data_IF_421368194088
#
_entry.id   IF_421368194088
#
_cell.length_a   1.000
_cell.length_b   1.000
_cell.length_c   1.000
_cell.angle_alpha   90.00
_cell.angle_beta   90.00
_cell.angle_gamma   90.00
#
_symmetry.space_group_name_H-M   'P 1'
#
loop_
_entity.id
_entity.type
_entity.pdbx_description
1 polymer ?
#
# COMPACT_ATOMS: atom_id res chain seq x y z
N UNK A 1 64.70 -1.29 -8.42
CA UNK A 1 63.39 -2.22 -8.04
C UNK A 1 62.74 -1.30 -7.82
N UNK A 2 61.54 -0.65 -8.87
CA UNK A 2 60.38 0.35 -8.48
C UNK A 2 59.39 -0.17 -8.42
N UNK A 3 58.37 -0.51 -7.39
CA UNK A 3 57.14 -1.28 -7.05
C UNK A 3 55.81 0.15 -7.41
N UNK A 4 55.40 -0.34 -8.74
CA UNK A 4 53.91 0.19 -9.21
C UNK A 4 53.14 -0.33 -8.36
N UNK A 5 52.44 0.58 -7.61
CA UNK A 5 51.02 0.07 -6.66
C UNK A 5 49.99 0.38 -7.65
N UNK A 6 48.98 -0.59 -8.31
CA UNK A 6 48.01 -0.62 -8.98
C UNK A 6 47.18 -0.94 -7.90
N UNK A 7 46.64 1.02 -7.60
CA UNK A 7 44.97 1.01 -6.64
C UNK A 7 43.79 0.56 -7.76
N UNK A 8 43.72 -0.62 -8.29
CA UNK A 8 42.19 -0.58 -8.83
C UNK A 8 41.20 -0.34 -7.63
N UNK A 9 40.61 0.88 -7.75
CA UNK A 9 39.52 1.54 -7.35
C UNK A 9 38.30 0.82 -8.09
N UNK A 10 37.92 -0.69 -7.35
CA UNK A 10 36.60 -0.71 -7.74
C UNK A 10 35.63 -0.75 -7.14
N UNK A 11 34.86 0.62 -8.35
CA UNK A 11 33.39 1.11 -8.07
C UNK A 11 32.49 -0.38 -7.61
N UNK A 12 32.59 -0.58 -6.67
CA UNK A 12 30.88 -1.12 -6.08
C UNK A 12 29.50 -0.21 -6.52
N UNK A 13 29.30 -0.59 -7.73
CA UNK A 13 27.92 -0.18 -8.19
C UNK A 13 27.70 -0.94 -7.30
N UNK A 14 26.72 -0.67 -6.37
CA UNK A 14 25.70 -1.05 -5.79
C UNK A 14 24.62 -0.89 -6.53
N UNK A 15 24.54 -1.71 -7.27
CA UNK A 15 23.09 -1.89 -7.83
C UNK A 15 21.77 -1.73 -7.06
N UNK A 16 21.75 -0.47 -6.63
CA UNK A 16 20.56 0.06 -5.85
C UNK A 16 18.96 -0.33 -6.51
N UNK A 17 18.85 -1.69 -6.47
CA UNK A 17 17.62 -1.75 -7.79
C UNK A 17 16.84 -1.04 -7.14
N UNK A 18 15.97 -0.30 -7.28
CA UNK A 18 15.11 0.71 -7.33
C UNK A 18 13.52 -0.29 -7.31
N UNK A 19 13.23 -0.35 -5.86
CA UNK A 19 11.86 -0.92 -6.13
C UNK A 19 10.83 -0.32 -6.38
N UNK A 20 10.99 0.62 -7.65
CA UNK A 20 9.92 1.52 -7.62
C UNK A 20 8.68 1.29 -8.99
N UNK A 21 7.52 0.87 -8.91
CA UNK A 21 6.84 1.40 -7.77
C UNK A 21 7.50 0.59 -6.38
N UNK A 22 6.63 0.64 -5.04
CA UNK A 22 6.60 -0.18 -4.00
C UNK A 22 5.61 -0.26 -3.52
N UNK A 23 4.61 -0.67 -2.58
CA UNK A 23 3.55 -1.03 -2.02
C UNK A 23 4.00 -2.52 -0.68
N UNK A 24 4.08 -1.57 0.87
CA UNK A 24 4.82 -2.78 1.50
C UNK A 24 4.72 -2.56 3.35
N UNK A 25 4.40 -2.87 3.95
CA UNK A 25 4.44 -2.86 5.29
C UNK A 25 4.58 -4.13 6.14
N UNK A 26 4.32 -4.39 7.67
CA UNK A 26 3.93 -5.28 8.38
C UNK A 26 2.56 -5.80 8.75
N UNK A 27 2.43 -6.49 7.97
CA UNK A 27 0.84 -7.52 8.37
C UNK A 27 0.95 -8.59 9.73
N UNK A 28 0.06 -7.63 10.42
CA UNK A 28 0.40 -8.63 11.83
C UNK A 28 1.77 -8.84 12.36
N UNK A 29 2.85 -7.85 12.52
CA UNK A 29 4.17 -8.01 12.52
C UNK A 29 5.29 -9.00 11.64
N UNK A 30 4.53 -9.20 10.53
CA UNK A 30 5.07 -9.88 8.93
C UNK A 30 5.42 -9.19 8.35
N UNK A 31 6.59 -9.35 7.64
CA UNK A 31 6.80 -8.63 6.89
C UNK A 31 5.81 -8.86 5.05
N UNK A 32 4.83 -7.88 4.50
CA UNK A 32 3.83 -7.77 3.38
C UNK A 32 4.60 -7.05 2.39
N UNK A 33 4.91 -7.34 1.45
CA UNK A 33 5.17 -6.62 0.09
C UNK A 33 4.02 -6.85 -1.42
N UNK A 34 3.68 -5.90 -1.84
CA UNK A 34 2.93 -6.26 -3.09
C UNK A 34 3.86 -6.86 -3.98
N UNK A 35 3.28 -6.96 -4.90
CA UNK A 35 3.82 -7.75 -6.85
C UNK A 35 3.74 -6.53 -7.13
N UNK A 36 2.75 -5.81 -7.51
CA UNK A 36 2.01 -4.77 -8.37
C UNK A 36 1.23 -3.91 -7.33
N UNK A 37 1.62 -2.73 -7.66
CA UNK A 37 0.36 -1.71 -7.25
C UNK A 37 -0.34 -0.80 -8.43
N UNK A 38 -1.37 -0.22 -8.39
CA UNK A 38 -1.95 0.68 -9.08
C UNK A 38 -2.73 1.75 -8.29
N UNK A 39 -3.02 2.81 -8.44
CA UNK A 39 -4.10 3.80 -8.38
C UNK A 39 -4.95 4.39 -9.18
N UNK A 40 -6.61 4.17 -8.97
CA UNK A 40 -7.47 4.76 -9.62
C UNK A 40 -7.64 6.14 -9.50
N UNK A 41 -7.72 7.67 -9.93
CA UNK A 41 -8.43 8.75 -9.71
C UNK A 41 -9.92 8.74 -10.65
N UNK A 42 -10.59 9.03 -9.26
CA UNK A 42 -12.22 8.70 -10.00
C UNK A 42 -12.78 10.26 -10.56
N UNK A 43 -13.41 10.47 -11.53
CA UNK A 43 -14.25 12.06 -11.58
C UNK A 43 -14.56 12.90 -10.63
N UNK A 44 -14.82 12.16 -9.46
CA UNK A 44 -15.19 12.74 -8.00
C UNK A 44 -13.87 13.20 -7.12
N UNK A 45 -12.79 12.86 -7.77
CA UNK A 45 -11.41 13.27 -7.23
C UNK A 45 -10.68 12.13 -6.20
N UNK A 46 -12.17 10.88 -5.59
CA UNK A 46 -11.64 10.27 -5.19
C UNK A 46 -10.42 9.20 -5.58
N UNK A 47 -9.89 8.84 -4.81
CA UNK A 47 -8.43 7.66 -5.38
C UNK A 47 -8.54 6.27 -4.61
N UNK A 48 -8.39 5.16 -5.24
CA UNK A 48 -8.45 4.03 -4.58
C UNK A 48 -7.17 3.31 -4.98
N UNK A 49 -6.05 3.35 -4.21
CA UNK A 49 -5.20 2.25 -4.38
C UNK A 49 -5.38 0.95 -4.79
N UNK A 50 -5.26 -0.23 -5.49
CA UNK A 50 -4.92 -1.16 -5.37
C UNK A 50 -3.21 -2.25 -5.13
N UNK A 51 -3.29 -2.53 -4.51
CA UNK A 51 -2.18 -3.31 -4.53
C UNK A 51 -1.91 -5.22 -4.34
N UNK A 52 -1.47 -5.81 -4.99
CA UNK A 52 -1.24 -7.10 -5.21
C UNK A 52 -0.79 -7.97 -4.61
N UNK A 53 -0.60 -9.41 -4.09
CA UNK A 53 0.27 -9.88 -4.16
C UNK A 53 -0.18 -11.53 -5.08
N UNK A 54 0.03 -12.53 -5.08
CA UNK A 54 -0.44 -13.90 -5.83
C UNK A 54 -1.83 -13.86 -5.31
N UNK A 55 -2.74 -13.86 -3.83
CA UNK A 55 -3.74 -14.61 -2.99
C UNK A 55 -4.49 -13.21 -2.50
N UNK A 56 -3.13 -12.30 -2.45
CA UNK A 56 -3.99 -11.13 -1.38
C UNK A 56 -4.33 -9.33 -2.43
N UNK A 57 -5.13 -8.85 -2.10
CA UNK A 57 -5.23 -7.71 -2.26
C UNK A 57 -5.57 -7.27 -1.34
N UNK A 58 -5.00 -6.10 -1.19
CA UNK A 58 -4.99 -4.44 -0.02
C UNK A 58 -5.72 -3.27 -1.24
N UNK A 59 -6.59 -2.84 -0.30
CA UNK A 59 -7.04 -1.77 -0.98
C UNK A 59 -7.03 -0.45 -0.43
N UNK A 60 -6.85 1.23 -0.79
CA UNK A 60 -6.76 2.22 0.26
C UNK A 60 -7.48 2.65 -0.81
N UNK A 61 -8.41 3.55 0.07
CA UNK A 61 -9.71 4.41 -0.46
C UNK A 61 -9.82 5.61 0.29
N UNK A 62 -9.60 7.03 -0.31
CA UNK A 62 -9.10 8.00 -0.23
C UNK A 62 -10.30 8.89 -0.86
N UNK A 63 -10.50 10.55 -0.69
CA UNK A 63 -11.66 11.44 -0.88
C UNK A 63 -10.65 12.59 -1.90
N UNK A 64 -8.96 12.24 -2.35
CA UNK A 64 -8.42 13.33 -3.03
C UNK A 64 -7.46 12.74 -3.05
N UNK A 65 -6.19 13.10 -3.85
CA UNK A 65 -5.44 13.08 -3.98
C UNK A 65 -3.81 14.45 -3.00
N UNK A 66 -4.69 15.06 -2.42
CA UNK A 66 -4.20 15.97 -1.43
C UNK A 66 -3.12 15.13 -0.32
N UNK A 67 -2.02 15.82 -0.32
CA UNK A 67 -0.94 15.78 0.74
C UNK A 67 -1.65 15.94 2.15
N UNK A 68 -2.09 15.06 2.76
CA UNK A 68 -2.38 15.06 3.97
C UNK A 68 -2.96 13.62 4.28
N UNK A 69 -4.01 13.58 5.68
CA UNK A 69 -3.59 12.61 6.21
C UNK A 69 -5.56 12.27 6.68
N UNK A 70 -5.64 10.98 6.45
CA UNK A 70 -7.18 10.32 5.92
C UNK A 70 -7.45 9.50 6.46
N UNK A 71 -8.28 9.80 8.02
CA UNK A 71 -8.50 9.23 9.14
C UNK A 71 -9.59 7.67 8.77
N UNK A 72 -9.35 6.48 9.27
CA UNK A 72 -10.28 5.41 9.05
C UNK A 72 -10.82 5.05 10.17
N UNK A 73 -12.02 4.70 9.73
CA UNK A 73 -13.04 3.93 11.30
C UNK A 73 -14.48 4.57 11.20
N UNK A 74 -14.28 5.93 10.64
CA UNK A 74 -15.10 6.76 10.76
C UNK A 74 -16.23 7.28 9.63
N UNK A 75 -15.69 6.52 8.71
CA UNK A 75 -16.69 7.27 6.94
C UNK A 75 -16.35 5.68 6.00
N UNK A 76 -17.32 5.68 5.21
CA UNK A 76 -17.10 4.99 4.13
C UNK A 76 -16.33 5.23 3.15
N UNK A 77 -16.36 7.02 2.98
CA UNK A 77 -15.13 7.29 1.55
C UNK A 77 -14.36 7.30 2.05
N UNK A 78 -13.61 6.70 2.88
CA UNK A 78 -12.18 6.51 3.43
C UNK A 78 -12.13 5.32 4.06
N UNK A 79 -11.41 4.42 3.35
CA UNK A 79 -11.41 3.06 3.93
C UNK A 79 -9.97 1.67 3.31
N UNK A 80 -9.47 0.95 4.41
CA UNK A 80 -8.66 0.06 3.84
C UNK A 80 -9.67 -1.21 3.75
N UNK A 81 -9.52 -1.40 3.10
CA UNK A 81 -9.51 -3.48 2.65
C UNK A 81 -8.49 -4.15 2.52
N UNK A 82 -8.78 -5.67 2.99
CA UNK A 82 -7.90 -6.39 3.08
C UNK A 82 -8.84 -8.16 2.37
N UNK A 83 -8.32 -8.40 1.21
CA UNK A 83 -9.32 -10.11 1.02
C UNK A 83 -7.78 -10.53 0.46
N UNK A 84 -7.75 -12.21 1.24
CA UNK A 84 -6.83 -13.18 0.68
C UNK A 84 -7.59 -13.95 0.65
N UNK A 85 -7.60 -14.98 -1.00
CA UNK A 85 -7.58 -16.22 -1.39
C UNK A 85 -7.07 -17.21 -0.55
N UNK A 86 -7.71 -18.02 0.18
CA UNK A 86 -7.36 -19.39 0.58
C UNK A 86 -7.63 -20.67 -0.15
N UNK A 87 -7.30 -20.93 -1.05
CA UNK A 87 -7.96 -22.10 -1.76
C UNK A 87 -9.42 -21.59 -2.30
N UNK A 88 -10.60 -22.24 -1.86
CA UNK A 88 -11.97 -22.33 -1.93
C UNK A 88 -12.65 -21.13 -1.39
N UNK A 89 -11.63 -20.88 -0.22
CA UNK A 89 -12.54 -19.05 0.91
C UNK A 89 -12.14 -18.10 0.52
N UNK A 90 -12.30 -16.92 0.49
CA UNK A 90 -11.84 -15.50 1.13
C UNK A 90 -11.91 -15.32 1.96
N UNK A 91 -11.24 -14.66 2.61
CA UNK A 91 -11.06 -13.65 3.96
C UNK A 91 -10.89 -12.42 4.07
N UNK A 92 -12.13 -11.15 3.96
CA UNK A 92 -12.16 -10.08 3.57
C UNK A 92 -11.84 -9.09 5.24
N UNK A 93 -10.98 -8.28 4.90
CA UNK A 93 -11.12 -7.48 6.43
C UNK A 93 -11.72 -5.74 5.83
N UNK A 94 -11.91 -5.38 6.63
CA UNK A 94 -12.70 -4.12 6.49
C UNK A 94 -12.31 -2.90 7.79
N UNK A 95 -11.94 -1.80 7.28
CA UNK A 95 -12.52 -0.44 8.14
C UNK A 95 -13.90 0.42 7.27
N UNK A 96 -14.77 0.58 8.46
CA UNK A 96 -15.91 1.53 7.77
C UNK A 96 -15.99 2.60 9.18
N UNK A 97 -17.40 2.78 9.07
CA UNK A 97 -17.97 3.62 10.16
C UNK A 97 -17.88 2.50 11.47
N UNK A 98 -17.39 2.94 12.21
CA UNK A 98 -17.55 2.44 13.77
C UNK A 98 -16.79 0.82 13.43
N UNK A 99 -16.20 0.62 12.54
CA UNK A 99 -15.30 -0.66 11.83
C UNK A 99 -13.77 -0.28 12.06
N UNK A 100 -12.84 -0.77 12.47
CA UNK A 100 -11.72 -0.92 12.52
C UNK A 100 -11.10 0.98 12.56
N UNK A 101 -9.83 0.93 12.44
CA UNK A 101 -9.10 2.21 12.63
C UNK A 101 -8.23 2.45 11.92
N UNK A 102 -7.38 3.89 11.72
CA UNK A 102 -6.22 3.93 11.22
C UNK A 102 -6.22 5.50 10.61
N UNK A 103 -4.99 4.78 9.87
CA UNK A 103 -4.55 6.01 8.82
C UNK A 103 -4.35 6.18 7.60
N UNK A 104 -4.21 6.72 6.51
CA UNK A 104 -3.44 6.69 5.31
C UNK A 104 -3.07 8.45 5.16
N UNK A 105 -1.84 8.34 5.08
CA UNK A 105 -1.49 9.37 4.88
C UNK A 105 -0.59 9.83 3.05
N UNK A 106 -1.34 10.50 2.41
CA UNK A 106 -0.54 11.31 1.24
C UNK A 106 0.26 11.73 1.57
N UNK A 107 1.86 11.77 1.05
CA UNK A 107 2.69 12.92 1.23
C UNK A 107 3.49 13.21 0.22
N UNK A 108 3.14 12.36 -1.20
CA UNK A 108 3.44 13.40 -2.30
C UNK A 108 2.37 12.80 -3.34
N UNK A 109 1.64 13.99 -4.53
CA UNK A 109 1.23 13.33 -5.55
C UNK A 109 1.48 14.01 -6.83
N UNK A 110 2.46 13.23 -7.65
CA UNK A 110 3.39 13.99 -8.67
C UNK A 110 2.40 13.85 -10.02
N UNK A 111 1.78 14.83 -10.27
CA UNK A 111 0.95 15.18 -11.45
C UNK A 111 1.82 15.04 -13.01
N UNK A 112 2.88 15.11 -12.49
CA UNK A 112 3.63 15.50 -13.62
C UNK A 112 3.70 13.67 -14.43
N UNK A 113 4.23 12.94 -13.42
CA UNK A 113 4.81 11.55 -13.42
C UNK A 113 3.39 10.76 -13.43
N UNK A 114 2.59 10.71 -12.77
CA UNK A 114 1.20 10.37 -12.64
C UNK A 114 1.25 9.31 -11.71
N UNK A 115 2.27 9.84 -10.42
CA UNK A 115 2.34 8.95 -8.78
C UNK A 115 1.68 9.35 -7.97
N UNK A 116 1.91 8.34 -6.61
CA UNK A 116 1.29 8.85 -5.52
C UNK A 116 1.89 7.75 -4.93
N UNK A 117 2.31 8.95 -3.71
CA UNK A 117 3.36 8.07 -2.64
C UNK A 117 2.61 8.61 -1.48
N UNK A 118 3.21 7.85 0.18
CA UNK A 118 2.46 7.92 1.09
C UNK A 118 2.34 7.09 1.97
N UNK A 119 2.01 6.47 3.20
CA UNK A 119 2.07 6.25 4.61
C UNK A 119 0.50 5.35 4.75
N UNK A 120 0.64 4.54 5.64
CA UNK A 120 -0.74 3.67 6.09
C UNK A 120 -0.33 2.56 7.09
N UNK A 121 -1.20 2.84 8.25
CA UNK A 121 -1.31 1.72 9.30
C UNK A 121 -2.83 1.75 9.51
N UNK A 122 -3.54 0.58 10.21
CA UNK A 122 -4.72 0.18 9.96
C UNK A 122 -4.67 -1.40 10.90
N UNK A 123 -5.99 -1.31 12.08
CA UNK A 123 -6.78 -1.90 12.42
C UNK A 123 -8.14 -2.35 11.17
N UNK A 124 -7.93 -3.55 10.89
CA UNK A 124 -9.75 -3.70 10.25
C UNK A 124 -9.83 -4.93 10.41
N UNK A 125 -11.30 -5.07 10.39
CA UNK A 125 -12.03 -6.20 11.10
C UNK A 125 -12.64 -6.93 10.20
N UNK A 126 -12.43 -8.48 10.87
CA UNK A 126 -12.95 -9.47 9.58
C UNK A 126 -14.73 -9.42 9.63
N UNK A 127 -14.91 -9.20 8.21
CA UNK A 127 -16.68 -9.40 7.81
C UNK A 127 -17.71 -10.74 8.04
N UNK A 128 -16.92 -11.88 8.44
CA UNK A 128 -17.36 -12.65 8.62
C UNK A 128 -17.45 -12.98 9.97
N UNK A 129 -18.14 -12.80 11.21
CA UNK A 129 -17.87 -13.07 11.96
C UNK A 129 -18.28 -14.51 12.62
N UNK A 130 -18.60 -15.54 11.50
CA UNK A 130 -18.52 -17.20 11.41
C UNK A 130 -16.71 -17.73 11.50
N UNK A 131 -16.33 -17.10 10.53
CA UNK A 131 -14.81 -17.03 10.01
C UNK A 131 -14.01 -17.63 11.21
N UNK A 132 -13.54 -19.00 10.82
CA UNK A 132 -12.12 -19.03 11.85
C UNK A 132 -10.87 -18.37 11.45
N UNK A 133 -10.46 -17.15 11.19
CA UNK A 133 -10.17 -16.51 10.74
C UNK A 133 -9.92 -15.08 12.06
N UNK A 134 -8.48 -14.75 11.98
CA UNK A 134 -8.67 -13.81 13.18
C UNK A 134 -9.69 -12.29 12.86
N UNK A 135 -10.27 -12.45 14.12
CA UNK A 135 -11.26 -11.25 14.09
C UNK A 135 -11.12 -9.90 13.79
N UNK A 136 -9.30 -9.40 14.27
CA UNK A 136 -8.71 -8.24 13.00
C UNK A 136 -7.33 -8.37 12.52
N UNK A 137 -7.04 -8.17 11.83
CA UNK A 137 -6.03 -7.84 10.80
C UNK A 137 -5.63 -6.64 11.34
N UNK A 138 -4.34 -6.59 12.07
CA UNK A 138 -3.00 -4.89 11.92
C UNK A 138 -2.36 -4.81 10.52
N UNK A 139 -1.90 -3.46 9.82
CA UNK A 139 -1.41 -3.29 9.16
C UNK A 139 -0.85 -2.19 9.90
N UNK A 140 0.92 -2.38 10.14
CA UNK A 140 1.25 -0.65 10.34
C UNK A 140 3.06 -0.79 9.57
N UNK A 141 3.95 0.16 9.62
CA UNK A 141 4.62 0.64 8.88
C UNK A 141 4.39 0.38 7.15
N UNK A 142 3.19 0.91 7.03
CA UNK A 142 2.64 1.00 5.42
C UNK A 142 3.34 1.90 4.77
N UNK A 143 3.58 1.61 3.27
CA UNK A 143 4.74 2.73 2.42
C UNK A 143 4.02 2.42 1.14
N UNK A 144 3.32 3.19 0.53
CA UNK A 144 3.13 3.25 -0.67
C UNK A 144 4.07 3.97 -1.47
N UNK A 145 4.93 4.02 -2.58
CA UNK A 145 6.47 4.83 -2.85
C UNK A 145 5.71 5.18 -4.51
N UNK A 146 5.67 5.68 -5.23
CA UNK A 146 5.61 6.05 -6.61
C UNK A 146 4.64 5.26 -7.27
N UNK A 147 3.26 5.18 -6.73
CA UNK A 147 2.29 4.19 -7.29
C UNK A 147 1.87 4.72 -8.47
N UNK A 148 1.65 4.22 -9.34
CA UNK A 148 1.28 4.54 -11.09
C UNK A 148 -0.50 5.04 -10.57
N UNK A 149 -0.65 6.18 -11.46
CA UNK A 149 -2.00 6.55 -11.02
C UNK A 149 -2.70 6.64 -12.33
N UNK A 150 -3.72 6.44 -12.62
CA UNK A 150 -4.68 6.29 -14.05
C UNK A 150 -5.66 7.13 -13.55
N UNK A 151 -6.54 7.86 -14.84
CA UNK A 151 -7.64 8.19 -14.16
C UNK A 151 -8.76 7.26 -15.04
N UNK A 152 -9.90 7.55 -14.11
CA UNK A 152 -11.04 6.43 -14.47
C UNK A 152 -11.71 7.34 -16.13
N UNK A 153 -11.85 6.85 -17.47
CA UNK A 153 -12.34 7.57 -18.43
C UNK A 153 -13.52 6.90 -17.92
N UNK A 154 -14.72 8.10 -18.08
CA UNK A 154 -16.28 7.65 -17.98
C UNK A 154 -16.65 6.93 -19.56
#
# INVERSE_FOLDING_TARGET
MFLVVFFAVLSCEEDVRFNNPSFQGMKNNVFWRAVQAKATLASDGSVLIEAYTGTEVMSLKMTSTTTQKYPLGSSNSKTAVYVVNQGNSEIKYTTGIDIGNGEIIITEYDSENNTISGTFKFNAENVDDNSPADPVLNFQQGVFYKVPVSVLVP
#
